data_IF_336949149112
#
_entry.id   IF_336949149112
#
_cell.length_a   1.000
_cell.length_b   1.000
_cell.length_c   1.000
_cell.angle_alpha   90.00
_cell.angle_beta   90.00
_cell.angle_gamma   90.00
#
_symmetry.space_group_name_H-M   'P 1'
#
loop_
_entity.id
_entity.type
_entity.pdbx_description
1 polymer ?
#
# COMPACT_ATOMS: atom_id res chain seq x y z
N UNK A 1 3.88 -3.36 -6.58
CA UNK A 1 4.82 -3.89 -7.73
C UNK A 1 4.00 -3.41 -8.62
N UNK A 2 3.67 -2.57 -9.72
CA UNK A 2 2.87 -2.03 -10.69
C UNK A 2 4.14 -1.67 -11.97
N UNK A 3 3.73 -1.72 -13.32
CA UNK A 3 4.63 -1.06 -14.72
C UNK A 3 3.64 0.31 -14.42
N UNK A 4 5.22 1.12 -14.66
CA UNK A 4 4.92 2.97 -15.29
C UNK A 4 3.92 2.64 -16.67
N UNK A 5 3.38 3.72 -16.46
CA UNK A 5 1.86 3.80 -17.36
C UNK A 5 3.23 4.34 -19.37
N UNK A 6 4.17 4.11 -19.32
CA UNK A 6 5.13 4.16 -20.63
C UNK A 6 5.59 2.90 -20.60
N UNK A 7 5.92 2.01 -20.23
CA UNK A 7 6.10 0.67 -20.25
C UNK A 7 6.08 0.17 -21.51
N UNK A 8 7.22 -0.21 -21.96
CA UNK A 8 7.18 -0.94 -23.37
C UNK A 8 6.50 -0.21 -24.27
N UNK A 9 6.70 1.33 -24.58
CA UNK A 9 6.03 1.93 -25.32
C UNK A 9 7.36 2.25 -26.69
N UNK A 10 6.80 2.14 -27.69
CA UNK A 10 7.92 2.33 -28.87
C UNK A 10 8.40 4.08 -28.93
N UNK A 11 7.09 5.42 -28.50
CA UNK A 11 8.02 6.02 -27.81
C UNK A 11 7.42 6.97 -27.06
N UNK A 12 8.34 7.90 -26.29
CA UNK A 12 7.77 8.13 -24.85
C UNK A 12 6.87 8.93 -24.93
N UNK A 13 6.15 9.75 -26.12
CA UNK A 13 4.79 10.36 -25.72
C UNK A 13 3.51 9.40 -25.55
N UNK A 14 3.58 8.21 -25.54
CA UNK A 14 2.47 7.45 -25.86
C UNK A 14 2.34 6.58 -24.41
N UNK A 15 1.38 6.75 -23.58
CA UNK A 15 0.70 5.71 -22.82
C UNK A 15 0.42 4.36 -23.77
N UNK A 16 0.93 3.58 -22.52
CA UNK A 16 0.80 2.00 -23.01
C UNK A 16 -0.22 1.31 -22.08
N UNK A 17 -0.09 2.18 -20.49
CA UNK A 17 -1.33 1.55 -19.81
C UNK A 17 -2.25 3.25 -19.31
N UNK A 18 -3.14 3.27 -19.49
CA UNK A 18 -3.80 4.10 -18.79
C UNK A 18 -4.73 3.16 -17.87
N UNK A 19 -4.62 4.18 -17.15
CA UNK A 19 -5.84 4.14 -15.64
C UNK A 19 -6.90 4.38 -15.99
N UNK A 20 -7.99 3.93 -15.72
CA UNK A 20 -9.84 4.77 -15.51
C UNK A 20 -10.06 5.67 -15.10
N UNK A 21 -9.45 6.25 -14.03
CA UNK A 21 -9.28 7.38 -13.12
C UNK A 21 -8.20 8.47 -13.66
N UNK A 22 -8.01 9.19 -14.24
CA UNK A 22 -7.61 9.98 -14.98
C UNK A 22 -5.79 10.68 -13.77
N UNK A 23 -6.64 10.76 -12.32
CA UNK A 23 -6.20 11.33 -11.71
C UNK A 23 -4.50 10.13 -11.14
N UNK A 24 -4.85 8.68 -11.61
CA UNK A 24 -3.62 8.14 -10.95
C UNK A 24 -2.52 7.87 -12.09
N UNK A 25 -2.72 8.35 -12.92
CA UNK A 25 -2.19 8.09 -14.22
C UNK A 25 -1.27 8.57 -14.36
N UNK A 26 -0.36 9.22 -13.54
CA UNK A 26 1.57 9.45 -12.54
C UNK A 26 1.33 8.47 -11.51
N UNK A 27 0.70 8.10 -11.14
CA UNK A 27 0.67 7.45 -9.40
C UNK A 27 1.34 5.84 -10.15
N UNK A 28 1.21 5.21 -10.88
CA UNK A 28 1.58 3.75 -11.56
C UNK A 28 2.91 3.69 -11.60
N UNK A 29 3.42 2.89 -10.98
CA UNK A 29 4.61 2.21 -11.32
C UNK A 29 5.98 3.18 -10.68
N UNK A 30 5.51 3.66 -9.46
CA UNK A 30 6.33 4.01 -8.70
C UNK A 30 7.39 3.34 -8.02
N UNK A 31 8.59 3.88 -8.37
CA UNK A 31 9.92 3.17 -7.43
C UNK A 31 10.87 3.20 -6.43
N UNK A 32 10.04 4.71 -5.85
CA UNK A 32 10.63 4.95 -4.48
C UNK A 32 10.55 4.47 -3.04
N UNK A 33 9.41 3.98 -3.12
CA UNK A 33 9.17 2.73 -1.96
C UNK A 33 8.13 1.80 -1.99
N UNK A 34 8.26 0.45 -1.30
CA UNK A 34 7.04 -0.37 -1.83
C UNK A 34 5.79 0.27 -0.98
N UNK A 35 5.14 0.05 -1.72
CA UNK A 35 3.58 0.44 -1.21
C UNK A 35 3.01 -0.32 0.05
N UNK A 36 1.92 0.53 0.46
CA UNK A 36 1.18 -0.17 1.68
C UNK A 36 0.99 -1.43 2.04
N UNK A 37 0.06 -1.63 0.89
CA UNK A 37 -0.94 -2.95 0.54
C UNK A 37 0.24 -4.19 -0.36
N UNK A 38 1.78 -4.26 -0.91
CA UNK A 38 2.62 -4.74 -0.96
C UNK A 38 2.93 -4.87 0.32
N UNK A 39 3.13 -3.91 1.05
CA UNK A 39 4.12 -4.35 2.55
C UNK A 39 2.82 -5.74 3.49
N UNK A 40 1.72 -4.81 3.31
CA UNK A 40 0.69 -5.34 3.88
C UNK A 40 0.32 -7.03 3.82
N UNK A 41 0.22 -7.44 2.01
CA UNK A 41 -0.05 -8.60 1.45
C UNK A 41 1.77 -9.40 1.97
N UNK A 42 2.68 -9.38 1.75
CA UNK A 42 4.08 -9.84 2.77
C UNK A 42 3.37 -10.13 3.44
N UNK A 43 3.36 -9.41 4.41
CA UNK A 43 3.25 -9.52 6.25
C UNK A 43 2.09 -10.42 6.55
N UNK A 44 0.85 -10.89 5.97
CA UNK A 44 -0.18 -11.82 5.69
C UNK A 44 -0.02 -12.82 5.53
N UNK A 45 1.06 -12.71 4.37
CA UNK A 45 1.71 -14.40 4.23
C UNK A 45 2.77 -14.71 4.95
N UNK A 46 3.54 -14.23 5.21
CA UNK A 46 4.91 -14.48 5.87
C UNK A 46 5.02 -14.44 7.60
N UNK A 47 3.81 -13.60 7.77
CA UNK A 47 4.07 -12.93 9.35
C UNK A 47 2.21 -13.11 9.96
N UNK A 48 1.80 -14.14 9.52
CA UNK A 48 0.44 -14.28 10.02
C UNK A 48 -0.01 -15.02 11.68
N UNK A 49 1.90 -15.80 11.89
CA UNK A 49 1.69 -16.19 12.71
C UNK A 49 2.43 -15.90 13.84
N UNK A 50 3.16 -14.31 13.54
CA UNK A 50 3.94 -13.89 14.70
C UNK A 50 3.13 -13.02 15.74
N UNK A 51 2.14 -12.76 15.97
CA UNK A 51 1.24 -11.89 16.91
C UNK A 51 0.23 -13.06 17.41
N UNK A 52 0.07 -13.24 18.51
CA UNK A 52 -1.03 -14.65 19.20
C UNK A 52 -2.63 -13.73 18.86
N UNK A 53 -2.58 -12.84 18.72
CA UNK A 53 -3.88 -12.27 18.22
C UNK A 53 -3.90 -10.75 17.45
N UNK A 54 -4.82 -11.00 17.16
CA UNK A 54 -4.86 -9.87 15.53
C UNK A 54 -6.05 -9.03 16.13
N UNK A 55 -5.07 -7.79 15.80
CA UNK A 55 -6.25 -6.77 16.66
C UNK A 55 -7.23 -6.23 15.29
N UNK A 56 -8.40 -5.91 16.03
CA UNK A 56 -9.10 -5.28 14.46
C UNK A 56 -9.22 -4.18 13.97
N UNK A 57 -7.67 -3.91 13.41
CA UNK A 57 -7.56 -2.42 12.70
C UNK A 57 -8.74 -2.09 11.39
N UNK A 58 -8.91 -0.98 11.53
CA UNK A 58 -9.77 -0.34 10.77
C UNK A 58 -9.29 -0.13 9.10
N UNK A 59 -10.07 0.10 8.12
CA UNK A 59 -9.79 0.76 6.98
C UNK A 59 -8.62 0.38 6.32
N UNK A 60 -8.21 -1.09 6.21
CA UNK A 60 -7.36 -1.08 5.75
C UNK A 60 -6.08 -1.61 6.36
N UNK A 61 -5.69 -0.82 7.55
CA UNK A 61 -4.68 -1.49 8.63
C UNK A 61 -4.77 -2.77 8.61
N UNK A 62 -3.46 -3.48 9.47
CA UNK A 62 -3.54 -4.78 9.62
C UNK A 62 -2.45 -4.65 11.33
N UNK A 63 -2.80 -5.73 11.81
CA UNK A 63 -1.51 -5.77 13.14
C UNK A 63 -0.20 -5.30 12.86
N UNK A 64 0.43 -5.02 13.19
CA UNK A 64 2.19 -4.92 13.25
C UNK A 64 2.81 -6.16 13.24
N UNK A 65 3.46 -7.51 12.81
CA UNK A 65 3.75 -8.22 13.12
C UNK A 65 4.83 -8.48 14.25
N UNK A 66 5.51 -6.87 13.91
CA UNK A 66 6.52 -6.46 15.14
C UNK A 66 6.33 -6.16 16.49
N UNK A 67 4.88 -5.71 16.56
CA UNK A 67 4.01 -4.74 17.87
C UNK A 67 3.00 -5.43 17.86
N UNK A 68 2.26 -6.45 18.03
CA UNK A 68 1.17 -6.68 18.36
C UNK A 68 0.00 -6.05 18.79
N UNK A 69 0.87 -5.40 20.15
CA UNK A 69 -0.35 -4.28 20.00
C UNK A 69 -0.97 -3.12 19.62
N UNK A 70 0.26 -2.81 18.21
CA UNK A 70 -0.98 -1.69 17.70
C UNK A 70 -0.98 -2.19 16.38
N UNK A 71 -1.71 -0.97 15.87
CA UNK A 71 -2.41 -1.29 13.88
C UNK A 71 -0.79 -1.01 12.83
N UNK A 72 -0.46 -1.09 12.29
CA UNK A 72 0.14 -0.65 10.92
C UNK A 72 -1.25 0.05 9.77
N UNK A 73 -0.71 1.24 9.70
CA UNK A 73 -1.83 2.33 9.00
C UNK A 73 -1.25 2.68 7.81
N UNK A 74 -2.06 3.15 6.74
CA UNK A 74 -1.25 3.37 5.72
C UNK A 74 -0.82 5.21 5.62
N UNK A 75 -0.20 5.39 4.99
CA UNK A 75 0.40 6.80 4.48
C UNK A 75 -0.48 7.89 5.08
N UNK A 76 -0.30 9.09 6.43
CA UNK A 76 -1.41 9.95 6.37
C UNK A 76 -2.49 9.60 7.05
N UNK A 77 -2.33 7.69 8.16
CA UNK A 77 -2.99 8.12 9.06
C UNK A 77 -2.65 7.33 10.42
N UNK A 78 -2.77 7.52 11.61
CA UNK A 78 -2.36 7.18 12.56
C UNK A 78 -3.71 6.58 13.98
N UNK A 79 -3.50 5.80 14.73
CA UNK A 79 -4.33 5.42 15.57
C UNK A 79 -4.91 3.99 15.83
N UNK A 80 -5.75 3.39 17.19
CA UNK A 80 -6.96 2.64 16.36
C UNK A 80 -7.86 2.83 16.11
N UNK A 81 -8.22 4.28 16.08
CA UNK A 81 -8.90 5.11 15.67
C UNK A 81 -8.51 6.34 14.30
N UNK A 82 -8.99 6.55 13.50
CA UNK A 82 -8.13 7.25 12.27
C UNK A 82 -8.72 8.80 12.78
N UNK A 83 -7.62 9.21 13.32
CA UNK A 83 -7.46 10.99 12.83
C UNK A 83 -6.84 10.69 11.99
N UNK A 84 -7.25 11.38 11.01
CA UNK A 84 -6.78 12.19 9.31
C UNK A 84 -5.59 12.89 10.50
N UNK A 85 -3.98 12.84 9.55
CA UNK A 85 -3.16 13.99 10.16
C UNK A 85 -3.60 15.24 9.72
N UNK A 86 -4.26 16.24 10.32
CA UNK A 86 -4.82 17.33 10.05
C UNK A 86 -3.53 18.28 10.11
#
# INVERSE_FOLDING_TARGET
MHYRSKAFGRYDDLFTLNTNIMDYQKTIGQRDQLSFNDIRLMNVIYCSDSCPRKLPCQRGGYTDPRRCDRCRCPDGFTGRVLFPFI
#
